data_IF_176081554059
#
_entry.id   IF_176081554059
#
_cell.length_a   1.000
_cell.length_b   1.000
_cell.length_c   1.000
_cell.angle_alpha   90.00
_cell.angle_beta   90.00
_cell.angle_gamma   90.00
#
_symmetry.space_group_name_H-M   'P 1'
#
loop_
_entity.id
_entity.type
_entity.pdbx_description
1 polymer ?
#
# COMPACT_ATOMS: atom_id res chain seq x y z
N UNK A 1 -0.39 -4.05 23.17
CA UNK A 1 -1.00 -4.18 21.90
C UNK A 1 -1.85 -4.62 21.73
N UNK A 2 -2.86 -3.90 21.40
CA UNK A 2 -4.31 -4.62 21.17
C UNK A 2 -4.06 -5.25 19.96
N UNK A 3 -4.27 -6.37 19.43
CA UNK A 3 -4.76 -6.67 18.13
C UNK A 3 -6.05 -7.40 17.67
N UNK A 4 -6.69 -7.30 16.85
CA UNK A 4 -7.68 -7.65 16.74
C UNK A 4 -8.14 -8.59 15.15
N UNK A 5 -8.28 -9.84 15.00
CA UNK A 5 -8.90 -10.63 13.70
C UNK A 5 -9.85 -10.32 13.10
N UNK A 6 -10.62 -9.78 12.52
CA UNK A 6 -11.36 -9.03 11.97
C UNK A 6 -11.65 -9.45 9.83
N UNK A 7 -12.48 -10.15 9.63
CA UNK A 7 -12.91 -10.78 8.38
C UNK A 7 -13.17 -9.23 7.35
N UNK A 8 -12.94 -9.09 6.09
CA UNK A 8 -13.07 -8.21 5.35
C UNK A 8 -14.61 -7.39 5.56
N UNK A 9 -15.46 -8.36 5.40
CA UNK A 9 -16.98 -8.28 5.47
C UNK A 9 -17.47 -7.05 7.14
N UNK A 10 -16.54 -8.33 7.88
CA UNK A 10 -17.14 -7.13 9.12
C UNK A 10 -16.11 -5.31 9.34
N UNK A 11 -15.27 -5.46 8.76
CA UNK A 11 -14.22 -3.88 7.95
C UNK A 11 -15.33 -3.15 7.67
N UNK A 12 -15.72 -3.71 6.89
CA UNK A 12 -16.27 -3.11 5.41
C UNK A 12 -17.92 -2.26 6.15
N UNK A 13 -18.87 -3.39 6.98
CA UNK A 13 -19.87 -3.38 7.26
C UNK A 13 -19.38 -2.28 8.94
N UNK A 14 -18.95 -2.45 9.85
CA UNK A 14 -18.48 -1.39 10.65
C UNK A 14 -17.45 -0.07 9.97
N UNK A 15 -17.30 -0.43 9.04
CA UNK A 15 -16.84 1.07 8.38
C UNK A 15 -18.15 2.09 7.82
N UNK A 16 -19.24 1.46 7.74
CA UNK A 16 -20.63 2.03 7.08
C UNK A 16 -21.21 2.31 7.62
N UNK A 17 -21.25 1.73 9.17
CA UNK A 17 -21.83 1.93 10.45
C UNK A 17 -21.31 3.15 10.65
N UNK A 18 -20.31 3.68 10.69
CA UNK A 18 -19.50 4.62 11.33
C UNK A 18 -19.69 5.94 9.98
N UNK A 19 -20.56 6.29 9.17
CA UNK A 19 -20.86 6.88 8.25
C UNK A 19 -19.21 7.17 6.93
N UNK A 20 -18.60 6.37 7.05
CA UNK A 20 -17.27 5.93 6.24
C UNK A 20 -17.81 5.75 4.73
N UNK A 21 -17.51 6.34 3.75
CA UNK A 21 -17.72 6.35 2.67
C UNK A 21 -17.08 5.09 1.71
N UNK A 22 -15.78 5.06 1.91
CA UNK A 22 -14.64 4.11 0.99
C UNK A 22 -13.75 3.46 2.18
N UNK A 23 -13.42 2.34 1.88
CA UNK A 23 -12.35 1.97 2.78
C UNK A 23 -10.75 1.49 1.66
N UNK A 24 -10.45 2.15 1.33
CA UNK A 24 -9.07 2.36 0.50
C UNK A 24 -8.38 0.94 0.86
N UNK A 25 -7.68 -0.05 -0.03
CA UNK A 25 -6.90 -1.08 -0.13
C UNK A 25 -8.06 -2.29 0.56
N UNK A 26 -9.25 -2.28 0.61
CA UNK A 26 -9.62 -3.05 0.98
C UNK A 26 -11.45 -3.55 0.53
N UNK A 27 -11.12 -4.35 -1.07
CA UNK A 27 -12.32 -4.82 -1.91
C UNK A 27 -13.47 -5.01 -1.17
N UNK A 28 -14.65 -4.47 -1.37
CA UNK A 28 -16.20 -3.90 -0.98
C UNK A 28 -16.43 -5.66 -1.55
N UNK A 29 -17.03 -6.46 -0.27
CA UNK A 29 -17.16 -8.03 -0.85
C UNK A 29 -18.73 -7.70 -0.59
N UNK A 30 -19.18 -7.17 -0.93
CA UNK A 30 -20.68 -7.13 -1.59
C UNK A 30 -20.99 -6.32 -2.43
N UNK A 31 -20.45 -6.50 -3.91
CA UNK A 31 -20.67 -5.46 -4.95
C UNK A 31 -21.82 -5.57 -5.38
N UNK A 32 -22.47 -6.40 -5.23
CA UNK A 32 -24.36 -6.53 -6.12
C UNK A 32 -25.02 -6.31 -4.95
N UNK A 33 -24.78 -6.26 -3.66
CA UNK A 33 -25.78 -6.60 -2.64
C UNK A 33 -26.68 -4.83 -3.21
N UNK A 34 -27.77 -4.85 -2.82
CA UNK A 34 -29.07 -4.10 -2.46
C UNK A 34 -28.80 -3.37 -0.81
N UNK A 35 -29.10 -2.62 -0.45
CA UNK A 35 -28.84 -1.86 0.93
C UNK A 35 -30.34 -2.95 1.90
N UNK A 36 -30.93 -3.60 1.43
CA UNK A 36 -32.03 -4.63 2.58
C UNK A 36 -31.47 -5.92 1.89
N UNK A 37 -30.49 -5.85 1.73
CA UNK A 37 -29.71 -7.61 1.59
C UNK A 37 -28.59 -7.54 2.72
N UNK A 38 -28.34 -6.69 3.38
CA UNK A 38 -27.13 -6.26 4.21
C UNK A 38 -27.50 -6.69 6.12
N UNK A 39 -28.99 -7.00 5.87
CA UNK A 39 -29.03 -6.90 7.44
C UNK A 39 -28.64 -8.11 7.99
N UNK A 40 -28.97 -9.46 7.11
CA UNK A 40 -28.77 -10.82 7.33
C UNK A 40 -26.83 -10.63 8.07
N UNK A 41 -26.44 -10.22 7.00
CA UNK A 41 -24.37 -9.60 7.91
C UNK A 41 -24.29 -8.75 8.58
N UNK A 42 -25.42 -7.63 8.78
CA UNK A 42 -24.94 -6.62 10.14
C UNK A 42 -25.11 -8.02 11.23
N UNK A 43 -26.35 -8.52 11.64
CA UNK A 43 -26.52 -9.72 12.60
C UNK A 43 -25.10 -10.43 12.65
N UNK A 44 -24.95 -11.14 11.72
CA UNK A 44 -23.74 -12.10 11.57
C UNK A 44 -22.59 -11.50 12.52
N UNK A 45 -22.01 -10.45 11.93
CA UNK A 45 -20.92 -9.62 12.36
C UNK A 45 -21.37 -9.77 13.97
N UNK A 46 -22.60 -8.76 14.29
CA UNK A 46 -22.60 -8.71 15.92
C UNK A 46 -22.51 -10.00 16.67
N UNK A 47 -23.25 -10.84 16.16
CA UNK A 47 -22.86 -11.80 16.82
C UNK A 47 -21.68 -12.51 16.89
N UNK A 48 -20.56 -12.49 15.83
CA UNK A 48 -19.39 -12.48 15.77
C UNK A 48 -18.57 -12.05 17.05
N UNK A 49 -18.79 -10.26 16.39
CA UNK A 49 -18.00 -9.80 17.42
C UNK A 49 -18.41 -9.45 19.08
N UNK A 50 -19.87 -9.84 19.29
CA UNK A 50 -20.20 -10.57 20.85
C UNK A 50 -19.60 -11.89 21.17
N UNK A 51 -19.41 -12.37 20.59
CA UNK A 51 -18.92 -13.93 21.06
C UNK A 51 -16.75 -13.18 21.28
N UNK A 52 -16.12 -12.24 20.51
CA UNK A 52 -15.09 -11.72 20.95
C UNK A 52 -14.98 -10.68 21.69
N UNK A 53 -16.30 -10.11 22.37
CA UNK A 53 -16.14 -8.79 23.81
C UNK A 53 -15.90 -8.05 23.33
N UNK A 54 -16.03 -7.79 22.05
CA UNK A 54 -16.16 -6.68 21.06
C UNK A 54 -17.10 -5.52 20.77
N UNK A 55 -18.40 -6.17 20.81
CA UNK A 55 -19.48 -5.59 21.30
C UNK A 55 -20.78 -6.82 22.25
N UNK A 56 -21.31 -5.32 23.21
CA UNK A 56 -22.57 -5.93 24.05
C UNK A 56 -23.49 -5.27 23.24
N UNK A 57 -24.72 -6.09 23.66
CA UNK A 57 -26.11 -5.20 23.87
C UNK A 57 -26.66 -4.82 25.08
N UNK A 58 -26.73 -3.32 25.50
CA UNK A 58 -26.93 -3.30 26.55
C UNK A 58 -28.21 -1.81 26.45
N UNK A 59 -28.97 -2.55 26.81
CA UNK A 59 -30.54 -1.79 27.64
C UNK A 59 -31.16 -0.94 26.36
N UNK A 60 -31.14 -1.98 24.98
CA UNK A 60 -31.26 -1.42 23.44
C UNK A 60 -30.34 -0.53 22.65
N UNK A 61 -29.25 -0.59 23.36
CA UNK A 61 -27.78 0.17 22.52
C UNK A 61 -26.50 -1.00 22.25
N UNK A 62 -25.97 -0.65 21.78
CA UNK A 62 -24.66 -1.36 21.21
C UNK A 62 -23.69 -0.98 21.97
N UNK A 63 -23.31 -1.12 22.85
CA UNK A 63 -22.02 -0.75 23.27
C UNK A 63 -20.68 -1.15 23.16
N UNK A 64 -19.59 -1.00 22.27
CA UNK A 64 -18.52 -0.88 21.90
C UNK A 64 -17.07 -1.27 22.78
N UNK A 65 -15.94 -2.42 22.32
CA UNK A 65 -14.83 -1.86 23.40
C UNK A 65 -14.18 -1.00 22.97
N UNK A 66 -13.62 -0.02 23.77
CA UNK A 66 -13.62 1.20 23.56
C UNK A 66 -12.31 1.34 22.42
N UNK A 67 -11.10 0.67 22.51
CA UNK A 67 -10.16 0.65 22.02
C UNK A 67 -10.58 -0.10 20.43
N UNK A 68 -11.22 -0.47 20.40
CA UNK A 68 -11.75 -1.87 18.94
C UNK A 68 -12.90 -0.02 17.80
N UNK A 69 -13.69 0.32 19.23
CA UNK A 69 -14.50 1.17 18.27
C UNK A 69 -13.72 2.79 17.97
N UNK A 70 -12.55 2.83 18.87
CA UNK A 70 -11.74 3.99 18.52
C UNK A 70 -10.78 3.42 17.12
N UNK A 71 -10.51 2.19 16.81
CA UNK A 71 -9.80 2.07 15.91
C UNK A 71 -10.39 1.92 14.20
N UNK A 72 -11.70 1.59 14.24
CA UNK A 72 -13.23 1.48 13.34
C UNK A 72 -12.89 3.06 12.96
N UNK A 73 -13.35 3.99 14.16
CA UNK A 73 -13.61 5.19 13.88
C UNK A 73 -12.18 6.09 12.75
N UNK A 74 -11.17 5.51 13.11
CA UNK A 74 -9.49 6.25 12.31
C UNK A 74 -10.24 5.38 11.04
N UNK A 75 -9.95 4.49 10.75
CA UNK A 75 -10.65 3.15 9.52
C UNK A 75 -12.00 4.33 8.44
N UNK A 76 -12.80 4.66 9.26
CA UNK A 76 -14.08 5.20 8.47
C UNK A 76 -13.64 6.65 7.88
N UNK A 77 -12.96 7.03 8.84
CA UNK A 77 -12.43 8.88 9.00
C UNK A 77 -11.33 9.35 8.17
N UNK A 78 -10.55 8.52 7.70
CA UNK A 78 -8.97 8.97 7.60
C UNK A 78 -9.26 9.52 6.27
N UNK A 79 -8.25 10.48 5.92
CA UNK A 79 -8.08 11.17 4.98
C UNK A 79 -6.90 11.10 4.33
N UNK A 80 -6.54 10.06 4.99
CA UNK A 80 -4.56 9.42 4.54
C UNK A 80 -4.65 7.99 4.84
N UNK A 81 -3.99 6.97 3.62
CA UNK A 81 -3.79 6.09 3.56
C UNK A 81 -2.77 5.34 2.91
N UNK A 82 -1.74 4.73 3.64
CA UNK A 82 -0.79 4.13 3.10
C UNK A 82 -0.54 2.75 2.76
N UNK A 83 -0.61 2.60 1.86
CA UNK A 83 -0.70 1.04 1.68
C UNK A 83 0.34 0.62 1.31
N UNK A 84 1.14 -0.68 2.13
CA UNK A 84 2.39 -1.59 1.69
C UNK A 84 1.92 -2.78 1.05
N UNK A 85 2.89 -3.15 -0.21
CA UNK A 85 2.95 -4.79 -0.55
C UNK A 85 3.97 -5.42 -0.78
N UNK A 86 4.49 -6.12 -0.22
CA UNK A 86 5.86 -6.99 -0.63
C UNK A 86 5.26 -8.10 -1.25
N UNK A 87 6.21 -8.50 -2.18
CA UNK A 87 6.52 -9.67 -3.12
C UNK A 87 4.91 -10.06 -3.81
N UNK A 88 4.15 -8.92 -3.93
CA UNK A 88 2.66 -9.01 -4.20
C UNK A 88 1.70 -10.29 -3.51
N UNK A 89 2.20 -10.32 -2.06
CA UNK A 89 1.51 -11.42 -1.45
C UNK A 89 1.69 -10.44 0.15
N UNK A 90 2.28 -10.14 0.62
CA UNK A 90 1.97 -9.68 1.69
C UNK A 90 1.46 -8.24 1.82
N UNK A 91 -0.11 -7.80 2.29
CA UNK A 91 -0.23 -6.46 2.45
C UNK A 91 -0.59 -5.74 3.61
N UNK A 92 -0.05 -4.62 3.73
CA UNK A 92 -0.30 -4.07 5.06
C UNK A 92 -1.20 -2.38 4.72
N UNK A 93 -2.03 -1.66 4.95
CA UNK A 93 -2.84 -0.98 4.95
C UNK A 93 -2.72 0.04 6.23
N UNK A 94 -2.74 1.09 6.36
CA UNK A 94 -2.08 2.12 7.30
C UNK A 94 -3.04 3.24 6.94
N UNK A 95 -3.94 3.86 8.13
CA UNK A 95 -5.21 4.15 8.55
C UNK A 95 -4.60 5.31 8.94
N UNK A 96 -4.46 6.87 8.81
CA UNK A 96 -3.94 7.43 10.19
C UNK A 96 -5.08 8.28 10.39
N UNK A 97 -4.70 9.24 12.02
CA UNK A 97 -5.50 10.36 12.46
C UNK A 97 -4.17 11.03 12.68
N UNK A 98 -4.54 12.41 13.42
CA UNK A 98 -3.90 13.26 13.76
C UNK A 98 -2.79 12.44 14.93
N UNK A 99 -3.41 11.25 16.04
CA UNK A 99 -2.84 10.69 17.10
C UNK A 99 -2.58 9.36 16.92
N UNK A 100 -2.77 8.89 16.12
CA UNK A 100 -2.26 7.53 15.74
C UNK A 100 -2.42 6.78 14.53
N UNK A 101 -2.11 5.68 14.60
CA UNK A 101 -2.10 4.77 13.13
C UNK A 101 -2.54 3.00 13.15
N UNK A 102 -4.01 3.11 12.49
CA UNK A 102 -3.86 2.10 12.63
C UNK A 102 -4.08 0.95 11.36
N UNK A 103 -2.95 -0.03 11.82
CA UNK A 103 -3.00 -0.95 10.46
C UNK A 103 -3.65 -2.21 9.95
N UNK A 104 -4.19 -2.12 9.09
CA UNK A 104 -4.67 -3.56 8.86
C UNK A 104 -3.82 -4.49 7.72
N UNK A 105 -3.39 -5.29 8.38
CA UNK A 105 -2.21 -6.15 7.92
C UNK A 105 -3.42 -7.19 7.43
N UNK A 106 -3.14 -7.77 6.10
CA UNK A 106 -3.67 -8.98 5.46
C UNK A 106 -3.18 -9.95 5.63
N UNK A 107 -3.63 -11.07 6.92
CA UNK A 107 -3.53 -12.35 7.31
C UNK A 107 -3.97 -13.64 6.29
N UNK A 108 -5.22 -13.00 5.36
CA UNK A 108 -5.61 -14.47 4.79
C UNK A 108 -6.40 -13.58 3.13
N UNK A 109 -6.93 -14.02 2.39
CA UNK A 109 -8.09 -13.06 1.24
C UNK A 109 -8.93 -12.84 2.06
N UNK A 110 -9.54 -13.20 3.48
CA UNK A 110 -11.16 -12.95 3.98
C UNK A 110 -10.76 -12.21 5.15
N UNK A 111 -9.42 -12.29 6.42
CA UNK A 111 -9.41 -11.46 7.17
C UNK A 111 -8.08 -10.85 7.59
N UNK A 112 -7.83 -9.80 8.03
CA UNK A 112 -7.26 -8.55 8.42
C UNK A 112 -7.12 -8.89 9.77
N UNK A 113 -5.37 -8.28 9.98
CA UNK A 113 -5.25 -8.04 11.48
C UNK A 113 -5.25 -6.82 12.13
N UNK A 114 -5.67 -6.29 12.78
CA UNK A 114 -6.30 -4.47 13.11
C UNK A 114 -4.93 -4.67 13.90
N UNK A 115 -4.05 -3.80 13.57
CA UNK A 115 -2.82 -3.63 14.91
C UNK A 115 -2.92 -2.28 15.05
N UNK A 116 -2.92 -1.36 16.32
CA UNK A 116 -2.90 0.06 16.72
C UNK A 116 -1.27 0.25 16.91
N UNK A 117 -1.21 1.30 16.26
CA UNK A 117 -0.06 1.90 15.75
C UNK A 117 0.18 3.49 16.83
N UNK A 118 1.21 3.70 17.42
CA UNK A 118 1.22 5.16 17.90
C UNK A 118 1.39 6.02 17.15
N UNK A 119 1.53 7.49 17.62
CA UNK A 119 1.94 8.57 16.08
C UNK A 119 2.26 8.46 14.98
N UNK A 120 1.52 9.07 14.14
CA UNK A 120 1.91 9.06 12.63
C UNK A 120 3.72 8.91 12.41
N UNK A 121 4.50 10.07 12.73
CA UNK A 121 5.64 9.84 12.51
C UNK A 121 6.42 8.92 12.93
N UNK A 122 5.99 8.30 14.38
CA UNK A 122 6.87 6.88 14.64
C UNK A 122 6.41 5.84 13.75
N UNK A 123 5.28 5.85 13.27
CA UNK A 123 4.77 4.93 12.92
C UNK A 123 5.54 4.89 11.62
N UNK A 124 5.59 6.00 10.65
CA UNK A 124 6.01 6.15 9.69
C UNK A 124 8.24 5.34 9.47
N UNK A 125 8.41 6.07 10.67
CA UNK A 125 10.02 5.73 11.17
C UNK A 125 10.32 4.56 11.35
N UNK A 126 9.74 3.96 11.93
CA UNK A 126 10.18 2.61 13.22
C UNK A 126 9.36 1.53 12.39
N UNK A 127 8.19 1.95 11.06
CA UNK A 127 7.18 0.44 10.73
C UNK A 127 7.70 0.66 9.00
N UNK A 128 6.49 1.92 8.96
CA UNK A 128 6.86 1.92 6.74
C UNK A 128 8.23 1.79 6.38
N UNK A 129 9.01 2.92 6.60
CA UNK A 129 10.30 3.06 6.03
C UNK A 129 11.03 1.71 6.10
N UNK A 130 11.59 0.81 7.43
CA UNK A 130 11.61 -0.28 7.54
C UNK A 130 11.52 -0.92 7.11
N UNK A 131 10.00 -1.33 6.90
CA UNK A 131 9.74 -2.25 5.78
C UNK A 131 9.72 -2.03 4.30
N UNK A 132 9.49 -0.74 3.69
CA UNK A 132 10.06 -0.64 2.28
C UNK A 132 11.37 -0.49 2.17
N UNK A 133 12.41 -0.66 2.78
CA UNK A 133 13.90 -0.90 2.89
C UNK A 133 14.65 -2.51 3.12
N UNK A 134 12.97 -3.41 3.26
CA UNK A 134 13.84 -5.25 3.02
C UNK A 134 14.14 -5.16 2.60
N UNK A 135 15.58 -6.09 2.16
CA UNK A 135 16.66 -6.73 1.56
C UNK A 135 17.60 -5.53 0.70
N UNK A 136 17.35 -4.11 1.01
CA UNK A 136 18.22 -3.19 0.56
C UNK A 136 19.68 -3.26 1.08
N UNK A 137 20.65 -3.48 -0.11
CA UNK A 137 22.12 -3.51 0.04
C UNK A 137 22.77 -2.17 -0.41
N UNK A 138 23.18 -1.47 0.81
CA UNK A 138 23.94 -0.32 0.49
C UNK A 138 25.12 -0.92 -0.77
N UNK A 139 24.70 -0.25 -1.95
CA UNK A 139 25.38 -0.28 -3.61
C UNK A 139 25.44 0.65 -4.03
N UNK A 140 26.60 1.19 -4.63
CA UNK A 140 26.54 2.58 -5.52
C UNK A 140 25.86 1.87 -6.63
N UNK A 141 24.96 2.95 -7.06
CA UNK A 141 24.73 3.29 -8.83
C UNK A 141 25.95 3.44 -9.59
N UNK A 142 25.49 2.31 -10.55
CA UNK A 142 26.14 2.67 -11.67
C UNK A 142 25.90 3.36 -13.41
N UNK A 143 24.43 3.63 -13.34
CA UNK A 143 23.84 4.21 -14.01
C UNK A 143 22.84 5.44 -13.97
N UNK A 144 22.56 6.37 -14.40
CA UNK A 144 21.69 7.41 -13.81
C UNK A 144 20.27 7.63 -14.68
N UNK A 145 20.69 6.74 -16.38
CA UNK A 145 19.49 7.10 -17.15
C UNK A 145 18.51 5.91 -16.74
N UNK A 146 17.43 6.57 -16.94
CA UNK A 146 15.99 6.08 -16.35
C UNK A 146 15.43 4.86 -17.87
N UNK A 147 14.95 3.93 -17.32
CA UNK A 147 14.38 2.76 -17.94
C UNK A 147 12.93 3.08 -17.65
N UNK A 148 11.98 3.15 -18.92
CA UNK A 148 10.71 3.11 -18.72
C UNK A 148 10.00 1.86 -19.47
N UNK A 149 9.01 1.56 -18.22
CA UNK A 149 8.66 0.05 -18.58
C UNK A 149 6.83 0.54 -18.63
N UNK A 150 6.22 -0.64 -19.02
CA UNK A 150 4.63 -0.19 -18.88
C UNK A 150 4.69 -1.25 -18.01
N UNK A 151 3.50 -0.45 -17.03
CA UNK A 151 2.75 -0.79 -15.87
C UNK A 151 2.63 -2.25 -15.49
N UNK A 152 1.78 -2.68 -16.67
CA UNK A 152 1.13 -4.05 -16.86
C UNK A 152 2.57 -4.77 -17.03
N UNK A 153 3.58 -4.41 -17.87
CA UNK A 153 4.70 -6.24 -18.31
C UNK A 153 5.41 -6.07 -16.95
N UNK A 154 5.54 -4.85 -16.57
CA UNK A 154 6.48 -4.83 -15.06
C UNK A 154 6.10 -5.76 -14.11
N UNK A 155 4.75 -5.92 -13.40
CA UNK A 155 4.40 -6.81 -13.02
C UNK A 155 4.61 -8.62 -13.59
N UNK A 156 4.55 -8.82 -14.77
CA UNK A 156 4.79 -9.49 -15.13
C UNK A 156 6.36 -10.35 -14.99
N UNK A 157 7.36 -9.14 -15.18
CA UNK A 157 8.49 -9.60 -14.99
C UNK A 157 8.96 -9.68 -13.66
N UNK A 158 8.36 -9.15 -12.56
CA UNK A 158 8.51 -9.43 -11.23
C UNK A 158 7.76 -10.55 -10.68
N UNK A 159 6.99 -11.62 -12.14
CA UNK A 159 6.73 -13.05 -11.30
C UNK A 159 7.35 -13.69 -11.97
N UNK A 160 7.90 -13.56 -13.91
CA UNK A 160 8.88 -14.24 -14.43
C UNK A 160 10.69 -14.44 -13.99
N UNK A 161 10.58 -13.58 -13.25
CA UNK A 161 12.10 -13.32 -12.93
C UNK A 161 13.05 -12.52 -14.02
N UNK A 162 11.86 -12.15 -15.11
CA UNK A 162 12.63 -12.13 -16.09
C UNK A 162 12.30 -10.87 -17.05
N UNK A 163 12.76 -10.12 -18.11
CA UNK A 163 12.66 -9.36 -19.03
C UNK A 163 12.28 -9.70 -20.56
N UNK A 164 11.12 -10.14 -20.77
CA UNK A 164 10.81 -11.29 -21.86
C UNK A 164 10.63 -10.60 -23.12
N UNK A 165 10.27 -9.58 -23.53
CA UNK A 165 9.73 -8.36 -24.25
C UNK A 165 11.02 -7.96 -24.24
N UNK A 166 12.35 -7.95 -24.43
CA UNK A 166 13.51 -6.95 -24.13
C UNK A 166 14.10 -6.09 -25.00
N UNK A 167 13.40 -6.87 -26.65
CA UNK A 167 13.47 -6.12 -28.11
C UNK A 167 12.32 -4.55 -27.92
N UNK A 168 10.88 -4.74 -27.26
CA UNK A 168 10.33 -4.26 -27.47
C UNK A 168 10.49 -2.68 -26.11
N UNK A 169 11.04 -3.17 -25.09
CA UNK A 169 11.62 -2.50 -24.29
C UNK A 169 12.65 -1.53 -24.65
N UNK A 170 13.80 -2.02 -25.35
CA UNK A 170 14.73 -0.95 -25.97
C UNK A 170 14.30 -0.22 -27.36
N UNK A 171 13.33 -0.20 -27.77
CA UNK A 171 12.63 0.02 -28.89
C UNK A 171 12.03 1.71 -28.01
N UNK A 172 10.74 1.22 -26.53
CA UNK A 172 10.92 2.31 -26.34
C UNK A 172 11.62 2.72 -25.62
N UNK A 173 12.67 2.94 -25.15
CA UNK A 173 13.53 3.40 -24.72
C UNK A 173 15.02 4.12 -25.37
N UNK A 174 14.58 4.20 -26.97
CA UNK A 174 15.58 4.16 -28.19
C UNK A 174 17.45 4.00 -27.55
N UNK A 175 17.35 2.68 -27.13
CA UNK A 175 18.74 1.91 -26.57
C UNK A 175 18.85 0.42 -27.35
N UNK A 176 19.68 0.65 -27.03
CA UNK A 176 20.36 -0.76 -27.80
C UNK A 176 19.75 -1.79 -27.04
N UNK A 177 19.62 -3.33 -27.69
CA UNK A 177 18.60 -4.76 -27.00
C UNK A 177 19.64 -5.11 -26.25
N UNK A 178 21.31 -4.78 -26.47
CA UNK A 178 22.68 -5.46 -25.23
C UNK A 178 22.83 -4.32 -24.39
N UNK A 179 21.89 -3.10 -24.47
CA UNK A 179 22.66 -2.26 -23.72
C UNK A 179 22.77 -2.49 -22.15
N UNK A 180 23.48 -2.15 -21.31
CA UNK A 180 23.93 -1.81 -20.09
C UNK A 180 22.19 -1.88 -19.19
N UNK A 181 22.15 -1.11 -19.45
CA UNK A 181 20.81 -0.89 -18.68
C UNK A 181 20.02 -1.73 -18.79
N UNK A 182 19.36 -2.64 -20.04
CA UNK A 182 18.28 -3.51 -19.90
C UNK A 182 19.55 -4.72 -19.35
N UNK A 183 20.44 -5.00 -19.40
CA UNK A 183 21.15 -6.26 -18.65
C UNK A 183 21.01 -6.14 -17.37
N UNK A 184 21.57 -4.85 -16.75
CA UNK A 184 21.43 -4.51 -15.24
C UNK A 184 19.91 -4.57 -14.82
N UNK A 185 19.03 -4.21 -15.49
CA UNK A 185 17.78 -4.08 -14.76
C UNK A 185 17.10 -5.78 -15.06
N UNK A 186 17.29 -6.30 -16.29
CA UNK A 186 16.84 -7.53 -15.99
C UNK A 186 17.77 -8.64 -15.10
N UNK A 187 19.24 -8.50 -14.54
CA UNK A 187 19.69 -9.41 -13.68
C UNK A 187 19.38 -9.06 -11.92
N UNK A 188 18.76 -7.90 -12.18
CA UNK A 188 18.50 -7.13 -10.72
C UNK A 188 16.79 -7.83 -10.83
N UNK A 189 15.70 -8.06 -11.90
CA UNK A 189 14.92 -9.11 -11.60
C UNK A 189 15.02 -10.82 -11.90
N UNK A 190 15.97 -11.08 -12.29
CA UNK A 190 16.85 -12.46 -11.64
C UNK A 190 17.15 -12.86 -10.56
N UNK A 191 17.22 -12.10 -9.95
CA UNK A 191 18.55 -11.97 -8.82
C UNK A 191 17.62 -11.14 -7.98
N UNK A 192 16.29 -11.18 -7.94
CA UNK A 192 15.46 -10.16 -6.57
C UNK A 192 15.40 -10.71 -5.49
N UNK A 193 15.74 -9.89 -4.40
CA UNK A 193 15.31 -10.18 -2.86
C UNK A 193 13.69 -9.59 -2.22
N UNK A 194 13.66 -8.53 -2.83
CA UNK A 194 11.98 -8.45 -2.30
C UNK A 194 11.60 -7.07 -3.38
N UNK A 195 10.31 -7.27 -3.74
CA UNK A 195 9.60 -5.59 -4.20
C UNK A 195 8.58 -5.48 -3.49
N UNK A 196 9.03 -4.28 -3.20
CA UNK A 196 8.17 -3.46 -1.77
C UNK A 196 7.38 -2.11 -2.81
N UNK A 197 5.93 -2.40 -2.69
CA UNK A 197 5.33 -1.16 -2.95
C UNK A 197 4.73 -0.23 -1.79
N UNK A 198 4.89 1.27 -1.83
CA UNK A 198 4.47 1.85 -1.17
C UNK A 198 3.73 2.96 -2.01
N UNK A 199 2.16 2.81 -2.08
CA UNK A 199 0.87 3.89 -2.10
C UNK A 199 0.44 4.59 -1.33
N UNK A 200 0.61 5.72 -0.81
CA UNK A 200 -0.09 6.58 -0.50
C UNK A 200 -1.60 7.43 -1.20
N UNK A 201 -2.48 7.75 -0.29
CA UNK A 201 -3.73 7.83 -0.94
C UNK A 201 -3.94 8.69 -0.10
N UNK A 202 -4.19 9.98 -0.30
CA UNK A 202 -4.39 10.98 0.26
C UNK A 202 -6.02 12.18 0.01
N UNK A 203 -6.39 12.73 0.51
CA UNK A 203 -7.83 13.36 -0.15
C UNK A 203 -7.54 14.99 -0.09
N UNK A 204 -7.67 15.41 -1.78
CA UNK A 204 -6.75 16.71 -2.03
C UNK A 204 -8.48 17.61 -2.46
N UNK A 205 -9.08 18.35 -1.58
CA UNK A 205 -10.27 19.10 -1.47
C UNK A 205 -11.41 18.30 -1.41
N UNK A 206 -11.92 17.84 -2.77
CA UNK A 206 -12.63 16.41 -3.17
C UNK A 206 -12.34 15.32 -3.51
N UNK A 207 -11.03 15.35 -3.92
CA UNK A 207 -10.53 14.24 -4.82
C UNK A 207 -9.75 13.31 -4.19
N UNK A 208 -9.66 12.03 -4.10
CA UNK A 208 -8.67 11.39 -3.93
C UNK A 208 -7.37 11.85 -4.49
N UNK A 209 -6.30 11.65 -4.14
CA UNK A 209 -5.01 11.82 -5.02
C UNK A 209 -4.10 10.39 -4.66
N UNK A 210 -3.21 10.31 -5.05
CA UNK A 210 -2.32 8.62 -5.73
C UNK A 210 -1.02 9.31 -5.85
N UNK A 211 -0.08 9.06 -4.72
CA UNK A 211 1.60 9.06 -4.95
C UNK A 211 2.01 7.40 -4.78
N UNK A 212 3.21 7.60 -5.21
CA UNK A 212 3.70 5.83 -5.08
C UNK A 212 4.99 5.44 -5.34
N UNK A 213 5.59 5.07 -5.06
CA UNK A 213 7.18 4.59 -5.49
C UNK A 213 7.32 3.14 -5.05
N UNK A 214 7.84 2.38 -5.95
CA UNK A 214 8.20 0.88 -6.23
C UNK A 214 9.76 0.59 -6.01
N UNK A 215 9.65 -0.20 -5.10
CA UNK A 215 11.40 -0.80 -4.45
C UNK A 215 11.80 -2.14 -4.73
N UNK A 216 12.49 -2.25 -5.95
CA UNK A 216 13.14 -3.58 -6.32
C UNK A 216 14.35 -3.74 -5.50
N UNK A 217 14.91 -4.78 -4.73
CA UNK A 217 15.77 -5.01 -3.64
C UNK A 217 16.81 -6.28 -4.54
N UNK A 218 17.80 -6.31 -4.57
CA UNK A 218 18.71 -7.16 -5.32
C UNK A 218 19.91 -7.06 -5.14
N UNK A 219 20.75 -8.02 -4.85
CA UNK A 219 22.64 -8.33 -4.75
C UNK A 219 23.05 -7.67 -6.46
N UNK A 220 22.69 -7.11 -6.94
CA UNK A 220 23.11 -6.56 -8.19
C UNK A 220 22.56 -5.21 -8.45
N UNK A 221 21.77 -4.94 -7.71
CA UNK A 221 21.13 -3.34 -7.82
C UNK A 221 20.00 -3.16 -7.27
N UNK A 222 19.82 -2.27 -7.11
CA UNK A 222 18.71 -1.49 -6.35
C UNK A 222 17.98 -0.63 -7.19
N UNK A 223 16.36 -1.11 -7.39
CA UNK A 223 15.84 0.40 -7.95
C UNK A 223 14.36 0.62 -7.86
N UNK A 224 14.62 2.12 -7.96
CA UNK A 224 12.89 2.34 -7.69
C UNK A 224 12.47 2.79 -9.24
N UNK A 225 11.09 2.66 -9.02
CA UNK A 225 10.50 2.72 -10.32
C UNK A 225 9.19 3.46 -9.29
N UNK A 226 8.90 4.75 -10.44
CA UNK A 226 7.91 5.77 -10.13
C UNK A 226 6.70 5.69 -11.76
N UNK A 227 5.42 6.13 -10.92
CA UNK A 227 4.47 6.50 -12.18
C UNK A 227 4.72 7.93 -12.77
N UNK A 228 5.23 7.77 -14.27
CA UNK A 228 5.07 9.37 -14.76
C UNK A 228 4.18 8.82 -16.28
N UNK A 229 3.74 10.72 -16.83
CA UNK A 229 2.58 10.55 -17.90
C UNK A 229 3.98 11.20 -18.68
N UNK A 230 4.22 10.12 -19.97
CA UNK A 230 4.80 10.99 -20.92
C UNK A 230 3.96 10.69 -22.44
N UNK A 231 3.91 12.20 -22.67
CA UNK A 231 2.68 11.84 -24.31
C UNK A 231 1.67 11.21 -24.00
N UNK A 232 1.21 11.63 -22.94
CA UNK A 232 -0.54 10.43 -22.74
C UNK A 232 -0.30 9.31 -22.38
N UNK A 233 0.74 8.44 -22.21
CA UNK A 233 1.13 7.06 -21.87
C UNK A 233 1.77 7.20 -20.54
N UNK A 234 1.00 6.46 -19.71
CA UNK A 234 1.83 6.13 -18.21
C UNK A 234 2.99 5.15 -18.10
N UNK A 235 3.91 5.60 -17.47
CA UNK A 235 5.23 4.69 -17.44
C UNK A 235 5.73 3.92 -16.33
N UNK A 236 6.33 3.41 -15.82
CA UNK A 236 7.03 3.15 -14.86
C UNK A 236 8.45 3.76 -15.05
N UNK A 237 8.89 4.99 -14.45
CA UNK A 237 10.42 5.18 -14.14
C UNK A 237 11.24 4.49 -13.34
N UNK A 238 11.64 3.66 -14.22
CA UNK A 238 12.66 2.89 -13.29
C UNK A 238 14.34 3.19 -12.92
N UNK A 239 14.70 3.51 -12.36
CA UNK A 239 16.06 4.40 -11.60
C UNK A 239 16.70 3.57 -10.99
N UNK A 240 18.46 2.85 -11.17
CA UNK A 240 18.95 2.53 -10.01
C UNK A 240 19.38 3.67 -9.17
N UNK A 241 19.11 3.20 -7.45
CA UNK A 241 19.69 3.83 -6.72
C UNK A 241 19.90 3.16 -5.19
N UNK A 242 21.05 4.04 -4.79
CA UNK A 242 21.91 3.88 -3.50
C UNK A 242 21.04 3.91 -2.39
N UNK A 243 21.43 2.78 -1.41
CA UNK A 243 20.58 3.92 -0.15
C UNK A 243 19.77 4.68 0.00
N UNK A 244 20.72 5.97 0.05
CA UNK A 244 19.78 7.41 0.62
C UNK A 244 19.01 7.94 -0.38
N UNK A 245 19.12 7.23 -1.46
CA UNK A 245 18.37 7.90 -2.46
C UNK A 245 17.26 7.00 -2.60
N UNK A 246 16.85 5.62 -2.07
CA UNK A 246 16.07 4.85 -2.12
C UNK A 246 15.21 5.51 -0.72
N UNK A 247 16.25 6.22 0.30
CA UNK A 247 15.44 6.28 1.52
C UNK A 247 14.63 7.75 0.90
N UNK A 248 15.52 8.72 0.56
CA UNK A 248 15.25 10.11 -0.03
C UNK A 248 13.52 9.96 -1.29
N UNK A 249 13.73 8.92 -1.81
CA UNK A 249 12.89 8.33 -2.88
C UNK A 249 11.10 8.12 -2.07
N UNK A 250 11.73 7.01 -0.93
CA UNK A 250 10.23 7.01 -0.11
C UNK A 250 9.88 8.26 0.62
N UNK A 251 10.90 8.84 1.42
CA UNK A 251 10.28 10.14 1.92
C UNK A 251 9.77 10.86 1.48
N UNK A 252 10.46 11.43 0.03
CA UNK A 252 9.98 12.01 -0.70
C UNK A 252 7.89 11.84 -0.79
N UNK A 253 7.85 10.64 -1.64
CA UNK A 253 6.29 10.31 -1.38
C UNK A 253 5.57 10.66 -0.09
N UNK A 254 6.32 10.76 1.17
CA UNK A 254 5.46 11.15 2.28
C UNK A 254 5.38 12.84 2.23
N UNK A 255 6.35 13.43 1.71
CA UNK A 255 6.93 14.69 1.97
C UNK A 255 5.94 15.38 1.22
N UNK A 256 5.42 15.53 0.09
CA UNK A 256 4.90 15.55 -1.07
C UNK A 256 2.90 15.26 -0.79
N UNK A 257 2.95 14.58 0.09
CA UNK A 257 1.58 14.28 0.47
C UNK A 257 1.28 15.43 1.33
N UNK A 258 2.55 15.49 2.53
CA UNK A 258 2.51 16.84 3.61
C UNK A 258 2.34 18.31 2.85
N UNK A 259 3.25 18.53 1.75
CA UNK A 259 3.09 19.53 1.13
C UNK A 259 1.92 19.93 0.89
N UNK A 260 0.83 18.91 0.01
CA UNK A 260 -0.14 19.40 -0.46
C UNK A 260 -1.80 19.48 0.67
N UNK A 261 -1.35 18.89 2.03
CA UNK A 261 -1.96 18.74 2.80
C UNK A 261 -1.86 20.11 3.78
N UNK A 262 -0.77 20.47 3.41
CA UNK A 262 -0.51 22.35 4.07
C UNK A 262 -0.95 23.51 3.39
N UNK A 263 -1.49 23.44 2.14
CA UNK A 263 -2.33 24.61 1.71
C UNK A 263 -3.83 24.41 2.31
N UNK A 264 -3.83 25.57 3.50
CA UNK A 264 -5.11 25.70 4.33
C UNK A 264 -5.46 27.10 3.36
#
# INVERSE_FOLDING_TARGET
MSNWIVTRKDLYLLVKMLGGKVLIGITNPFPHYQEGKLEKEWEIMFKKLNKMGLVDYIQGELKFEGQFIEAMWVLAKSNLVAEIVTDHQEQSIFYFSDDRVIECMKENEMSYKVIKHPAPDHTIKQILLPRMLMGIENRSARLNDPLYILPSDYLHYCERLTLFNLNQVAINNNVDSDSLLLKQFNRSLQRKIHTNRLMMFYRDKLDWKIEGVHVLSSPSYNWTLRMVSKNGIEWLEAKQATGDKLVREIVGVLERVKENHLVK
#
